data_IF_817606872672
#
_entry.id   IF_817606872672
#
_cell.length_a   1.000
_cell.length_b   1.000
_cell.length_c   1.000
_cell.angle_alpha   90.00
_cell.angle_beta   90.00
_cell.angle_gamma   90.00
#
_symmetry.space_group_name_H-M   'P 1'
#
loop_
_entity.id
_entity.type
_entity.pdbx_description
1 polymer ?
#
# COMPACT_ATOMS: atom_id res chain seq x y z
N UNK A 1 24.23 28.19 75.56
CA UNK A 1 23.74 26.98 74.64
C UNK A 1 23.28 27.78 73.23
N UNK A 2 23.53 28.57 73.39
CA UNK A 2 23.88 28.69 71.39
C UNK A 2 24.69 28.46 70.37
N UNK A 3 25.98 28.29 70.83
CA UNK A 3 26.98 27.24 70.00
C UNK A 3 27.19 26.21 69.58
N UNK A 4 26.54 25.32 71.10
CA UNK A 4 26.36 23.71 71.08
C UNK A 4 25.14 23.44 69.69
N UNK A 5 24.07 24.40 70.23
CA UNK A 5 23.40 24.14 68.94
C UNK A 5 23.27 23.87 67.58
N UNK A 6 24.72 24.66 67.18
CA UNK A 6 25.65 24.94 65.98
C UNK A 6 26.18 24.12 65.42
N UNK A 7 27.10 23.20 66.18
CA UNK A 7 27.82 22.34 66.03
C UNK A 7 27.29 21.43 65.83
N UNK A 8 26.10 20.97 66.62
CA UNK A 8 25.00 19.65 66.31
C UNK A 8 24.93 19.72 64.75
N UNK A 9 23.64 21.04 64.35
CA UNK A 9 23.31 20.57 63.15
C UNK A 9 24.77 20.88 61.92
N UNK A 10 25.78 21.51 62.51
CA UNK A 10 26.79 21.37 61.32
C UNK A 10 27.72 19.80 61.23
N UNK A 11 27.64 18.96 62.14
CA UNK A 11 27.99 17.48 62.29
C UNK A 11 26.83 16.28 61.83
N UNK A 12 25.56 17.07 61.88
CA UNK A 12 24.55 16.20 61.21
C UNK A 12 24.27 15.90 59.86
N UNK A 13 24.84 17.39 59.32
CA UNK A 13 24.81 17.61 58.50
C UNK A 13 26.30 16.95 57.26
N UNK A 14 27.21 17.34 57.67
CA UNK A 14 28.19 16.22 57.22
C UNK A 14 28.32 14.81 57.34
N UNK A 15 27.53 14.34 58.04
CA UNK A 15 27.64 12.32 58.06
C UNK A 15 26.14 12.10 56.96
N UNK A 16 25.12 13.36 56.93
CA UNK A 16 24.46 12.99 55.36
C UNK A 16 24.87 13.19 54.53
N UNK A 17 25.86 14.19 53.87
CA UNK A 17 26.94 14.10 53.02
C UNK A 17 27.63 13.33 52.78
N UNK A 18 28.43 12.44 53.73
CA UNK A 18 29.14 11.56 53.36
C UNK A 18 28.04 10.10 53.23
N UNK A 19 27.25 10.30 53.65
CA UNK A 19 26.43 8.90 53.77
C UNK A 19 25.44 8.99 51.95
N UNK A 20 25.83 9.60 51.30
CA UNK A 20 25.02 10.24 49.99
C UNK A 20 25.66 9.75 48.66
N UNK A 21 27.67 9.51 49.10
CA UNK A 21 28.48 9.09 48.19
C UNK A 21 28.63 7.28 48.13
N UNK A 22 28.03 6.29 48.61
CA UNK A 22 27.97 5.09 48.26
C UNK A 22 26.41 4.66 48.21
N UNK A 23 25.86 5.56 46.81
CA UNK A 23 25.22 4.59 45.94
C UNK A 23 25.96 3.72 44.96
N UNK A 24 26.06 1.90 45.59
CA UNK A 24 26.71 1.50 44.21
C UNK A 24 25.71 1.86 42.98
N UNK A 25 26.28 2.35 41.97
CA UNK A 25 26.03 2.84 40.68
C UNK A 25 25.81 0.86 39.89
N UNK A 26 25.15 0.09 40.76
CA UNK A 26 24.05 -0.75 39.90
C UNK A 26 24.55 -0.27 38.37
N UNK A 27 25.20 -0.22 37.61
CA UNK A 27 24.83 0.10 35.93
C UNK A 27 23.92 -1.15 35.70
N UNK A 28 22.86 -1.15 35.63
CA UNK A 28 21.54 -1.49 35.31
C UNK A 28 22.00 -1.84 33.20
N UNK A 29 23.18 -2.78 33.32
CA UNK A 29 23.08 -3.11 31.75
C UNK A 29 21.06 -3.48 31.42
N UNK A 30 20.72 -2.38 30.91
CA UNK A 30 19.28 -2.84 30.28
C UNK A 30 19.50 -3.76 29.03
N UNK A 31 19.66 -4.57 29.29
CA UNK A 31 18.92 -6.07 27.89
C UNK A 31 18.40 -5.12 27.63
N UNK A 32 18.80 -4.64 26.80
CA UNK A 32 17.89 -4.08 25.31
C UNK A 32 17.20 -5.84 25.20
N UNK A 33 16.51 -6.02 25.10
CA UNK A 33 15.67 -6.92 25.05
C UNK A 33 15.59 -6.90 23.62
N UNK A 34 15.98 -7.90 22.83
CA UNK A 34 15.78 -7.66 21.37
C UNK A 34 14.31 -7.67 20.76
N UNK A 35 13.54 -6.99 21.12
CA UNK A 35 12.72 -7.03 20.76
C UNK A 35 12.04 -7.21 19.36
N UNK A 36 12.18 -9.13 19.48
CA UNK A 36 11.80 -9.60 17.87
C UNK A 36 11.27 -8.80 17.07
N UNK A 37 11.29 -8.40 16.11
CA UNK A 37 10.53 -7.95 15.12
C UNK A 37 9.53 -8.37 14.65
N UNK A 38 8.04 -8.82 15.49
CA UNK A 38 6.84 -9.34 15.03
C UNK A 38 5.78 -8.57 14.06
N UNK A 39 6.36 -7.32 13.82
CA UNK A 39 5.60 -6.35 12.29
C UNK A 39 6.17 -6.89 11.02
N UNK A 40 5.00 -7.44 10.11
CA UNK A 40 5.22 -7.76 8.75
C UNK A 40 4.73 -7.11 7.97
N UNK A 41 5.24 -6.81 7.02
CA UNK A 41 4.42 -5.38 6.36
C UNK A 41 4.28 -6.30 4.89
N UNK A 42 3.14 -6.46 3.71
CA UNK A 42 3.58 -7.27 2.85
C UNK A 42 2.99 -6.09 1.68
N UNK A 43 3.27 -6.45 0.48
CA UNK A 43 1.89 -6.05 -0.80
C UNK A 43 0.77 -6.54 -1.36
N UNK A 44 -0.13 -6.97 -1.34
CA UNK A 44 -1.00 -7.67 -1.48
C UNK A 44 -1.36 -7.18 -3.60
N UNK A 45 -1.13 -8.22 -4.06
CA UNK A 45 -1.91 -8.19 -5.25
C UNK A 45 -3.04 -9.08 -5.69
N UNK A 46 -4.08 -8.05 -6.11
CA UNK A 46 -5.11 -8.92 -6.26
C UNK A 46 -5.79 -9.31 -7.32
N UNK A 47 -6.30 -10.34 -8.10
CA UNK A 47 -6.59 -10.39 -9.40
C UNK A 47 -7.56 -9.86 -9.72
N UNK A 48 -7.84 -9.72 -11.01
CA UNK A 48 -8.99 -8.90 -11.49
C UNK A 48 -10.08 -9.98 -11.38
N UNK A 49 -11.42 -8.92 -11.37
CA UNK A 49 -13.01 -9.40 -11.32
C UNK A 49 -13.60 -9.03 -12.60
N UNK A 50 -14.87 -9.44 -12.31
CA UNK A 50 -16.15 -9.57 -13.44
C UNK A 50 -16.35 -8.29 -13.74
N UNK A 51 -16.13 -7.47 -12.86
CA UNK A 51 -17.19 -6.13 -12.88
C UNK A 51 -15.89 -4.95 -13.46
N UNK A 52 -16.43 -3.88 -14.45
CA UNK A 52 -15.81 -3.08 -14.97
C UNK A 52 -14.80 -2.52 -14.31
N UNK A 53 -15.18 -1.86 -13.29
CA UNK A 53 -14.10 -1.16 -12.07
C UNK A 53 -12.79 -1.88 -11.68
N UNK A 54 -13.55 -3.04 -11.31
CA UNK A 54 -12.18 -4.71 -10.90
C UNK A 54 -11.53 -5.25 -11.86
N UNK A 55 -11.63 -4.97 -13.45
CA UNK A 55 -11.14 -5.76 -14.46
C UNK A 55 -9.42 -5.57 -14.45
N UNK A 56 -9.05 -4.59 -13.62
CA UNK A 56 -7.25 -4.22 -13.33
C UNK A 56 -6.94 -4.85 -12.39
N UNK A 57 -7.29 -5.44 -11.50
CA UNK A 57 -7.13 -5.83 -9.99
C UNK A 57 -6.90 -4.72 -9.08
N UNK A 58 -6.43 -5.21 -7.70
CA UNK A 58 -6.73 -4.33 -6.46
C UNK A 58 -4.91 -4.34 -6.29
N UNK A 59 -4.93 -3.39 -5.60
CA UNK A 59 -3.25 -3.67 -4.78
C UNK A 59 -3.99 -3.13 -3.04
N UNK A 60 -3.59 -3.69 -2.09
CA UNK A 60 -3.42 -3.57 -0.37
C UNK A 60 -2.34 -3.55 0.00
N UNK A 61 -2.01 -3.14 1.13
CA UNK A 61 -1.27 -3.16 2.19
C UNK A 61 -1.54 -4.77 3.22
N UNK A 62 -1.24 -5.39 3.56
CA UNK A 62 -1.01 -6.25 4.68
C UNK A 62 -0.13 -5.69 5.57
N UNK A 63 -0.72 -5.21 7.05
CA UNK A 63 0.08 -5.04 8.27
C UNK A 63 -0.21 -6.06 9.24
N UNK A 64 0.80 -7.01 9.78
CA UNK A 64 0.70 -8.21 10.70
C UNK A 64 1.95 -7.54 11.77
N UNK A 65 0.87 -7.64 13.13
CA UNK A 65 1.76 -7.89 14.24
C UNK A 65 1.23 -9.37 15.27
N UNK A 66 2.28 -10.14 15.02
CA UNK A 66 2.64 -11.40 15.54
C UNK A 66 2.15 -11.16 16.92
N UNK A 67 2.85 -10.57 17.67
CA UNK A 67 2.85 -10.26 18.71
C UNK A 67 1.27 -9.80 19.46
N UNK A 68 1.00 -8.87 18.56
CA UNK A 68 -0.50 -8.13 19.08
C UNK A 68 -1.55 -9.25 18.56
N UNK A 69 -1.41 -10.14 17.70
CA UNK A 69 -2.52 -11.43 17.05
C UNK A 69 -3.20 -9.86 16.18
N UNK A 70 -2.53 -8.92 15.48
CA UNK A 70 -3.12 -7.56 14.63
C UNK A 70 -2.65 -8.17 12.95
N UNK A 71 -4.06 -8.80 12.06
CA UNK A 71 -3.62 -8.69 11.09
C UNK A 71 -4.60 -8.51 10.27
N UNK A 72 -4.24 -7.08 9.63
CA UNK A 72 -4.82 -6.34 8.55
C UNK A 72 -4.31 -6.31 7.38
N UNK A 73 -6.28 -5.93 6.36
CA UNK A 73 -5.38 -5.77 5.28
C UNK A 73 -6.01 -3.79 4.84
N UNK A 74 -5.16 -3.20 4.68
CA UNK A 74 -5.33 -1.60 4.41
C UNK A 74 -5.38 -1.34 2.98
N UNK A 75 -7.14 -0.81 2.63
CA UNK A 75 -7.18 -0.87 1.14
C UNK A 75 -7.55 0.54 0.92
N UNK A 76 -6.52 1.08 -0.30
CA UNK A 76 -6.98 2.48 -0.77
C UNK A 76 -7.81 2.57 -2.23
N UNK A 77 -8.98 3.19 -2.19
CA UNK A 77 -9.94 3.55 -3.23
C UNK A 77 -11.33 2.74 -3.46
N UNK A 78 -11.38 2.34 -1.46
CA UNK A 78 -12.95 1.88 -1.59
C UNK A 78 -13.81 3.23 -1.97
N UNK A 79 -15.22 2.91 -2.00
CA UNK A 79 -16.13 4.11 -2.85
C UNK A 79 -17.36 3.60 -2.98
N UNK A 80 -18.13 4.01 -2.82
CA UNK A 80 -19.84 3.81 -2.77
C UNK A 80 -20.57 4.79 -4.20
N UNK A 81 -21.38 3.68 -4.46
CA UNK A 81 -22.32 3.72 -5.72
C UNK A 81 -23.56 4.57 -4.91
N UNK A 82 -23.85 4.71 -3.86
CA UNK A 82 -24.90 5.61 -3.25
C UNK A 82 -25.04 7.33 -3.45
N UNK A 83 -24.39 7.71 -3.79
CA UNK A 83 -23.72 9.42 -4.44
C UNK A 83 -24.71 9.46 -5.75
N UNK A 84 -25.78 10.44 -6.06
CA UNK A 84 -26.64 10.47 -7.38
C UNK A 84 -25.33 10.77 -8.41
N UNK A 85 -25.45 10.41 -9.52
CA UNK A 85 -24.86 10.35 -10.56
C UNK A 85 -23.18 10.15 -10.46
N UNK A 86 -23.45 9.00 -9.76
CA UNK A 86 -21.68 8.37 -10.00
C UNK A 86 -20.85 8.33 -11.14
N UNK A 87 -21.81 7.88 -11.73
CA UNK A 87 -20.83 8.01 -13.72
C UNK A 87 -20.32 9.03 -13.83
N UNK A 88 -21.18 10.08 -13.87
CA UNK A 88 -20.70 11.42 -14.70
C UNK A 88 -19.78 11.81 -13.74
N UNK A 89 -19.72 11.49 -12.21
CA UNK A 89 -18.77 12.52 -11.19
C UNK A 89 -17.56 11.73 -11.35
N UNK A 90 -17.62 10.53 -11.42
CA UNK A 90 -15.92 9.65 -12.21
C UNK A 90 -15.74 10.09 -13.47
N UNK A 91 -16.45 10.01 -14.67
CA UNK A 91 -15.97 10.73 -15.70
C UNK A 91 -15.46 11.99 -15.51
N UNK A 92 -15.62 12.97 -14.62
CA UNK A 92 -15.21 14.42 -14.34
C UNK A 92 -14.15 14.12 -13.80
N UNK A 93 -13.70 13.25 -13.10
CA UNK A 93 -12.66 12.95 -11.48
C UNK A 93 -13.21 14.00 -10.59
N UNK A 94 -14.82 13.77 -10.35
CA UNK A 94 -15.51 14.59 -9.50
C UNK A 94 -15.65 13.48 -8.13
N UNK A 95 -15.26 11.99 -8.13
CA UNK A 95 -15.59 11.39 -7.32
C UNK A 95 -14.34 10.87 -6.06
N UNK A 96 -15.14 11.13 -5.02
CA UNK A 96 -14.05 11.31 -3.68
C UNK A 96 -14.39 9.30 -3.37
N UNK A 97 -12.87 9.05 -3.01
CA UNK A 97 -12.57 7.69 -2.52
C UNK A 97 -12.18 7.85 -1.00
N UNK A 98 -11.90 6.84 -0.43
CA UNK A 98 -11.62 6.93 1.09
C UNK A 98 -10.60 5.14 1.19
N UNK A 99 -10.03 5.41 2.40
CA UNK A 99 -9.64 4.81 2.80
C UNK A 99 -9.89 3.56 3.54
N UNK A 100 -9.85 2.19 3.96
CA UNK A 100 -10.52 1.04 4.49
C UNK A 100 -9.37 0.45 5.12
N UNK A 101 -9.79 -0.25 6.50
CA UNK A 101 -9.37 -1.09 7.28
C UNK A 101 -10.56 -2.64 7.46
N UNK A 102 -9.38 -3.54 7.15
CA UNK A 102 -10.30 -4.12 7.62
C UNK A 102 -9.35 -5.89 8.34
N UNK A 103 -10.14 -6.72 8.89
CA UNK A 103 -9.33 -8.07 9.02
C UNK A 103 -8.65 -8.80 7.62
N UNK A 104 -7.65 -9.22 7.91
CA UNK A 104 -7.27 -9.78 6.54
C UNK A 104 -8.25 -11.07 6.16
N UNK A 105 -8.49 -11.85 7.43
CA UNK A 105 -9.54 -13.13 7.16
C UNK A 105 -10.93 -12.84 6.64
N UNK A 106 -11.22 -11.88 6.45
CA UNK A 106 -12.46 -11.30 6.10
C UNK A 106 -12.14 -10.75 4.48
N UNK A 107 -10.74 -10.17 4.31
CA UNK A 107 -10.55 -9.68 3.09
C UNK A 107 -9.79 -11.09 1.88
N UNK A 108 -9.35 -11.75 2.78
CA UNK A 108 -9.14 -13.41 1.77
C UNK A 108 -10.64 -13.74 1.38
N UNK A 109 -11.22 -13.90 2.69
CA UNK A 109 -12.91 -14.56 2.02
C UNK A 109 -13.34 -13.77 0.84
N UNK A 110 -13.43 -12.77 0.76
CA UNK A 110 -14.27 -11.51 -0.31
C UNK A 110 -13.50 -12.69 -1.53
N UNK A 111 -12.06 -12.27 -1.26
CA UNK A 111 -11.36 -12.98 -2.91
C UNK A 111 -11.36 -14.13 -3.57
N UNK A 112 -11.63 -15.33 -2.13
CA UNK A 112 -12.12 -16.67 -2.55
C UNK A 112 -13.68 -16.83 -2.94
N UNK A 113 -14.61 -16.29 -2.40
CA UNK A 113 -15.77 -16.29 -2.55
C UNK A 113 -15.81 -15.58 -4.25
N UNK A 114 -15.27 -15.05 -4.92
CA UNK A 114 -14.89 -14.28 -6.42
C UNK A 114 -14.29 -15.45 -7.02
N UNK A 115 -13.52 -16.22 -6.90
CA UNK A 115 -11.87 -17.21 -7.34
C UNK A 115 -11.12 -16.30 -8.11
N UNK A 116 -11.08 -15.12 -7.11
CA UNK A 116 -9.71 -14.37 -7.50
C UNK A 116 -8.50 -14.54 -6.58
N UNK A 117 -7.39 -14.66 -7.46
CA UNK A 117 -6.00 -14.77 -6.47
C UNK A 117 -5.89 -13.55 -6.04
N UNK A 118 -4.70 -13.94 -4.66
CA UNK A 118 -4.19 -12.53 -3.61
C UNK A 118 -2.68 -13.19 -3.95
N UNK A 119 -1.30 -12.93 -4.69
CA UNK A 119 -0.26 -12.70 -4.24
C UNK A 119 0.41 -11.96 -3.41
N UNK A 120 1.07 -12.02 -2.28
CA UNK A 120 1.53 -11.34 -1.45
C UNK A 120 2.85 -11.61 -1.48
N UNK A 121 3.59 -10.18 -1.62
CA UNK A 121 4.94 -10.22 -1.56
C UNK A 121 5.38 -9.31 -0.02
N UNK A 122 6.35 -10.21 0.42
CA UNK A 122 6.78 -9.65 1.69
C UNK A 122 7.51 -8.15 1.98
N UNK A 123 8.14 -7.62 2.18
CA UNK A 123 8.82 -6.43 2.18
C UNK A 123 10.01 -6.74 3.13
N UNK A 124 11.24 -6.17 2.78
CA UNK A 124 12.44 -6.63 3.37
C UNK A 124 13.05 -5.17 4.11
N UNK A 125 11.62 -4.83 5.44
CA UNK A 125 11.68 -3.50 5.78
C UNK A 125 12.51 -3.61 7.70
N UNK A 126 13.20 -2.55 7.57
CA UNK A 126 13.64 -2.39 9.18
C UNK A 126 12.81 -2.27 10.12
N UNK A 127 12.61 -2.49 11.68
CA UNK A 127 11.76 -2.68 12.62
C UNK A 127 10.88 -0.54 12.55
N UNK A 128 12.14 0.10 12.04
CA UNK A 128 12.38 1.39 12.44
C UNK A 128 10.93 1.88 10.96
N UNK A 129 11.24 1.01 9.98
CA UNK A 129 10.67 1.08 9.14
C UNK A 129 9.32 0.93 8.74
N UNK A 130 8.87 -0.13 9.21
CA UNK A 130 7.58 -0.79 9.27
C UNK A 130 6.86 0.09 10.60
N UNK A 131 7.26 0.54 11.72
CA UNK A 131 6.90 1.33 12.57
C UNK A 131 6.51 2.63 11.96
N UNK A 132 7.46 3.34 11.29
CA UNK A 132 7.43 4.28 10.39
C UNK A 132 5.87 4.01 9.37
N UNK A 133 5.55 3.18 8.39
CA UNK A 133 4.57 3.07 7.66
C UNK A 133 3.64 2.69 8.60
N UNK A 134 3.28 1.94 9.52
CA UNK A 134 2.45 1.79 10.84
C UNK A 134 1.91 3.13 11.03
N UNK A 135 2.71 4.05 11.32
CA UNK A 135 2.65 5.97 11.57
C UNK A 135 1.57 6.11 11.04
N UNK A 136 2.05 6.28 9.45
CA UNK A 136 1.98 6.59 8.02
C UNK A 136 0.35 5.73 7.74
N UNK A 137 0.18 4.77 7.80
CA UNK A 137 -1.00 4.05 8.13
C UNK A 137 -2.58 5.00 8.75
N UNK A 138 -2.16 4.96 10.54
CA UNK A 138 -2.79 5.66 11.16
C UNK A 138 -3.19 6.86 11.05
N UNK A 139 -2.49 7.71 10.63
CA UNK A 139 -2.24 9.46 9.85
C UNK A 139 -3.17 9.32 8.91
N UNK A 140 -2.79 8.09 7.87
CA UNK A 140 -3.93 8.44 6.68
C UNK A 140 -5.38 8.32 7.14
N UNK A 141 -5.56 7.01 7.81
CA UNK A 141 -6.72 6.62 8.42
C UNK A 141 -7.67 7.40 8.93
N UNK A 142 -7.13 8.61 9.84
CA UNK A 142 -7.85 9.84 10.43
C UNK A 142 -9.16 10.21 9.81
N UNK A 143 -10.09 10.48 10.46
CA UNK A 143 -11.09 11.18 9.53
C UNK A 143 -11.39 12.38 8.31
N UNK A 144 -10.20 13.06 8.54
CA UNK A 144 -9.83 13.89 7.46
C UNK A 144 -8.72 14.00 6.83
N UNK A 145 -8.26 12.98 6.56
CA UNK A 145 -7.17 12.12 5.66
C UNK A 145 -7.43 11.45 4.99
N UNK A 146 -8.50 10.42 5.52
CA UNK A 146 -8.64 8.68 4.59
C UNK A 146 -9.49 9.38 3.41
N UNK A 147 -10.33 10.45 3.24
CA UNK A 147 -11.08 10.33 1.81
C UNK A 147 -9.99 11.64 1.08
N UNK A 148 -10.19 10.67 -0.23
CA UNK A 148 -9.25 11.10 -1.35
C UNK A 148 -10.06 11.77 -2.78
N UNK A 149 -9.52 12.65 -3.37
CA UNK A 149 -9.95 12.70 -4.49
C UNK A 149 -9.15 11.70 -5.57
N UNK A 150 -9.54 10.62 -5.99
CA UNK A 150 -9.16 9.30 -6.70
C UNK A 150 -9.07 9.96 -8.09
N UNK A 151 -8.40 9.58 -8.67
CA UNK A 151 -7.44 9.79 -10.41
C UNK A 151 -6.53 8.66 -10.58
N UNK A 152 -7.55 7.62 -11.55
CA UNK A 152 -7.11 6.52 -12.48
C UNK A 152 -5.84 5.99 -12.69
N UNK A 153 -5.05 7.30 -13.54
CA UNK A 153 -3.42 7.07 -13.18
C UNK A 153 -2.74 7.50 -12.79
N UNK A 154 -2.96 8.34 -11.90
CA UNK A 154 -1.61 9.30 -11.01
C UNK A 154 -1.96 8.96 -9.20
N UNK A 155 -2.94 8.85 -8.97
CA UNK A 155 -3.69 8.23 -7.22
C UNK A 155 -5.01 7.59 -7.30
N UNK A 156 -4.18 6.07 -7.49
CA UNK A 156 -5.23 5.09 -7.25
C UNK A 156 -4.74 4.31 -6.23
N UNK A 157 -5.88 3.05 -6.05
CA UNK A 157 -4.67 2.23 -4.62
C UNK A 157 -3.49 1.56 -4.90
N UNK A 158 -3.08 1.43 -6.22
CA UNK A 158 -1.87 0.98 -6.45
C UNK A 158 -0.74 1.67 -5.85
N UNK A 159 -0.76 3.06 -6.61
CA UNK A 159 -0.01 4.26 -6.12
C UNK A 159 0.15 4.53 -5.02
N UNK A 160 -1.00 4.81 -4.26
CA UNK A 160 -1.06 5.13 -3.05
C UNK A 160 -0.56 3.98 -1.77
N UNK A 161 -0.83 2.52 -2.16
CA UNK A 161 0.26 1.50 -1.35
C UNK A 161 1.72 1.73 -1.65
N UNK A 162 2.13 1.67 -3.11
CA UNK A 162 3.39 2.40 -3.19
C UNK A 162 4.37 3.48 -2.84
N UNK A 163 3.37 4.59 -3.34
CA UNK A 163 4.08 5.80 -2.23
C UNK A 163 4.12 6.30 -0.94
N UNK A 164 3.11 5.47 0.22
CA UNK A 164 3.28 5.02 1.23
C UNK A 164 4.38 3.98 1.63
N UNK A 165 4.89 2.78 0.67
CA UNK A 165 5.60 2.30 1.26
C UNK A 165 6.91 2.82 0.77
N UNK A 166 7.34 3.68 0.18
CA UNK A 166 8.51 4.15 -0.53
C UNK A 166 8.86 5.45 0.35
N UNK A 167 8.22 6.23 0.61
CA UNK A 167 7.92 7.44 1.26
C UNK A 167 8.68 6.92 3.03
N UNK A 168 8.54 5.79 3.31
CA UNK A 168 8.97 5.44 4.54
C UNK A 168 10.34 4.47 4.65
N UNK A 169 10.53 4.19 3.22
CA UNK A 169 12.60 3.25 3.28
C UNK A 169 13.27 4.19 3.51
N UNK A 170 14.11 3.61 4.74
CA UNK A 170 15.08 4.27 4.71
C UNK A 170 16.14 4.00 3.60
N UNK A 171 16.20 4.46 2.22
CA UNK A 171 17.29 4.24 1.54
C UNK A 171 16.60 4.35 -0.34
N UNK A 172 17.09 4.29 -0.96
CA UNK A 172 16.53 4.42 -2.15
C UNK A 172 16.48 3.27 -3.01
N UNK A 173 15.10 3.12 -3.76
CA UNK A 173 14.56 1.68 -4.10
C UNK A 173 14.85 1.72 -5.74
N UNK A 174 15.49 0.93 -6.08
CA UNK A 174 16.47 0.97 -7.32
C UNK A 174 15.79 -0.30 -8.67
N UNK A 175 15.88 -0.14 -9.57
CA UNK A 175 15.51 -0.99 -10.17
C UNK A 175 16.25 -1.83 -11.27
N UNK A 176 16.47 -3.19 -11.45
CA UNK A 176 17.97 -3.83 -12.24
C UNK A 176 17.05 -4.01 -13.68
N UNK A 177 15.95 -4.01 -13.49
CA UNK A 177 15.37 -4.10 -14.62
C UNK A 177 15.04 -3.03 -15.95
N UNK A 178 15.05 -3.03 -17.23
CA UNK A 178 14.17 -2.55 -17.95
C UNK A 178 12.92 -2.21 -18.19
N UNK A 179 12.40 -1.41 -18.78
CA UNK A 179 11.16 -1.26 -19.16
C UNK A 179 10.92 -0.41 -20.49
N UNK A 180 9.92 -0.77 -21.19
CA UNK A 180 9.09 -0.03 -22.49
C UNK A 180 8.66 1.10 -21.92
N UNK A 181 9.59 2.29 -22.51
CA UNK A 181 9.14 3.32 -21.78
C UNK A 181 8.01 4.23 -22.99
N UNK A 182 8.07 3.50 -24.03
CA UNK A 182 7.11 3.93 -25.14
C UNK A 182 5.89 3.40 -24.91
N UNK A 183 5.36 2.45 -23.53
CA UNK A 183 4.20 2.35 -23.63
C UNK A 183 3.54 3.15 -22.97
N UNK A 184 2.01 3.13 -23.17
CA UNK A 184 0.86 4.37 -22.83
C UNK A 184 0.10 3.49 -22.14
N UNK A 185 -0.70 4.54 -21.29
CA UNK A 185 -1.89 4.00 -20.26
C UNK A 185 -2.88 3.16 -21.09
N UNK A 186 -3.45 3.61 -22.07
CA UNK A 186 -4.55 3.12 -23.13
C UNK A 186 -3.91 1.45 -23.51
N UNK A 187 -2.61 1.70 -23.98
CA UNK A 187 -2.16 0.56 -24.11
C UNK A 187 -2.32 -0.66 -22.97
N UNK A 188 -1.70 -0.34 -21.94
CA UNK A 188 -1.47 -0.96 -20.38
C UNK A 188 -3.58 -1.36 -19.90
N UNK A 189 -4.02 -0.76 -20.20
CA UNK A 189 -5.58 -0.89 -19.67
C UNK A 189 -6.08 -1.98 -20.87
N UNK A 190 -5.38 -1.74 -22.29
CA UNK A 190 -6.27 -2.61 -23.30
C UNK A 190 -5.63 -4.06 -23.02
N UNK A 191 -4.48 -4.15 -22.00
CA UNK A 191 -4.40 -5.79 -22.07
C UNK A 191 -4.98 -6.35 -20.85
N UNK A 192 -6.16 -5.37 -19.94
CA UNK A 192 -6.97 -5.91 -19.24
C UNK A 192 -8.21 -6.34 -19.81
N UNK A 193 -8.66 -5.62 -20.84
CA UNK A 193 -10.23 -5.53 -21.11
C UNK A 193 -9.93 -6.05 -22.72
N UNK A 194 -9.25 -6.47 -23.39
CA UNK A 194 -9.40 -6.98 -24.45
C UNK A 194 -10.24 -8.36 -24.71
N UNK A 195 -10.55 -9.30 -23.93
CA UNK A 195 -12.33 -10.10 -24.04
C UNK A 195 -13.28 -8.76 -23.60
N UNK A 196 -13.69 -7.91 -23.05
CA UNK A 196 -14.45 -6.97 -22.68
C UNK A 196 -14.68 -5.51 -23.54
N UNK A 197 -14.96 -5.86 -24.83
CA UNK A 197 -14.83 -4.66 -25.86
C UNK A 197 -15.47 -3.45 -25.33
N UNK A 198 -16.97 -3.97 -24.90
CA UNK A 198 -17.79 -2.90 -24.29
C UNK A 198 -17.38 -1.88 -23.40
N UNK A 199 -16.36 -2.20 -22.26
CA UNK A 199 -15.36 -1.90 -21.26
C UNK A 199 -14.15 -1.08 -22.04
N UNK A 200 -13.97 -1.87 -23.03
CA UNK A 200 -12.23 -1.21 -23.65
C UNK A 200 -12.76 0.13 -24.71
N UNK A 201 -13.90 -0.04 -24.86
CA UNK A 201 -14.82 1.31 -25.72
C UNK A 201 -15.16 2.52 -25.10
N UNK A 202 -16.21 2.03 -24.33
CA UNK A 202 -16.43 3.18 -22.88
C UNK A 202 -14.86 3.88 -22.12
N UNK A 203 -14.30 3.16 -21.90
CA UNK A 203 -12.69 3.48 -21.75
C UNK A 203 -11.86 4.58 -22.74
N UNK A 204 -11.75 3.71 -23.73
CA UNK A 204 -11.08 5.10 -24.87
C UNK A 204 -12.36 6.07 -24.96
N UNK A 205 -13.52 6.31 -25.34
CA UNK A 205 -13.88 7.25 -25.23
C UNK A 205 -13.78 8.24 -23.90
N UNK A 206 -13.61 7.65 -22.72
CA UNK A 206 -13.43 8.56 -21.20
C UNK A 206 -12.15 8.69 -20.97
N UNK A 207 -10.64 8.33 -21.92
CA UNK A 207 -9.47 8.88 -21.68
C UNK A 207 -8.93 9.59 -22.38
N UNK A 208 -8.70 10.72 -22.01
CA UNK A 208 -8.12 12.05 -22.68
C UNK A 208 -6.34 11.23 -23.27
N UNK A 209 -6.48 12.02 -24.36
CA UNK A 209 -4.71 12.25 -24.84
C UNK A 209 -3.68 12.23 -23.70
N UNK A 210 -3.54 12.06 -22.54
CA UNK A 210 -2.45 12.13 -21.86
C UNK A 210 -2.56 10.13 -21.59
N UNK A 211 -3.86 9.36 -21.87
CA UNK A 211 -3.45 8.17 -21.77
C UNK A 211 -2.90 7.85 -22.75
N UNK A 212 -2.35 8.58 -24.12
CA UNK A 212 -1.40 8.05 -25.43
C UNK A 212 -0.30 8.86 -25.24
N UNK A 213 -0.01 8.89 -24.41
CA UNK A 213 1.57 9.41 -23.63
C UNK A 213 2.86 8.61 -23.69
N UNK A 214 3.83 8.47 -24.19
CA UNK A 214 5.05 7.55 -23.29
C UNK A 214 4.46 7.75 -21.77
N UNK A 215 4.92 6.73 -21.15
CA UNK A 215 4.82 6.62 -19.75
C UNK A 215 6.62 6.51 -19.26
N UNK A 216 6.44 6.67 -18.08
CA UNK A 216 7.51 6.76 -17.47
C UNK A 216 7.55 5.05 -16.61
N UNK A 217 8.13 4.70 -15.69
CA UNK A 217 8.16 3.15 -14.30
C UNK A 217 6.99 3.59 -13.69
N UNK A 218 7.07 4.73 -13.01
CA UNK A 218 6.30 5.42 -11.65
C UNK A 218 5.06 5.49 -12.40
N UNK A 219 4.69 5.79 -13.83
CA UNK A 219 3.38 5.93 -14.31
C UNK A 219 2.63 4.22 -14.54
N UNK A 220 3.49 3.48 -15.53
CA UNK A 220 3.00 2.32 -15.20
C UNK A 220 3.00 1.54 -14.05
N UNK A 221 3.30 1.31 -12.73
CA UNK A 221 3.19 1.42 -11.89
C UNK A 221 1.50 1.43 -11.33
N UNK A 222 1.05 1.99 -12.06
CA UNK A 222 -0.30 2.68 -11.71
C UNK A 222 -1.07 0.92 -11.28
N UNK A 223 -1.34 0.18 -12.14
CA UNK A 223 -1.47 -1.15 -12.40
C UNK A 223 -0.75 -2.11 -11.37
N UNK A 224 -2.06 -3.15 -10.22
CA UNK A 224 -1.44 -3.85 -9.47
C UNK A 224 -0.39 -4.91 -9.45
N UNK A 225 -0.67 -5.59 -11.03
CA UNK A 225 0.53 -6.62 -11.59
C UNK A 225 1.95 -5.78 -11.81
N UNK A 226 1.88 -4.66 -12.65
CA UNK A 226 3.09 -4.03 -13.07
C UNK A 226 3.87 -3.82 -11.51
N UNK A 227 3.27 -3.15 -10.77
CA UNK A 227 3.79 -2.82 -9.25
C UNK A 227 4.52 -3.70 -8.52
N UNK A 228 3.69 -5.08 -8.95
CA UNK A 228 3.94 -6.26 -8.19
C UNK A 228 5.01 -6.58 -8.90
N UNK A 229 5.24 -6.98 -10.61
CA UNK A 229 6.62 -7.43 -11.07
C UNK A 229 8.34 -6.40 -10.62
N UNK A 230 7.93 -5.44 -10.73
CA UNK A 230 8.65 -4.43 -9.90
C UNK A 230 9.10 -4.60 -9.07
N UNK A 231 8.29 -4.72 -7.79
CA UNK A 231 8.35 -5.06 -6.56
C UNK A 231 9.89 -6.33 -6.24
N UNK A 232 9.01 -7.65 -7.13
CA UNK A 232 9.68 -8.55 -7.38
C UNK A 232 11.24 -8.56 -7.40
N UNK A 233 11.36 -7.56 -8.28
CA UNK A 233 12.98 -7.34 -8.44
C UNK A 233 13.84 -6.00 -8.44
N UNK A 234 13.18 -5.08 -7.54
CA UNK A 234 13.90 -4.24 -7.17
C UNK A 234 14.70 -4.06 -5.60
N UNK A 235 15.88 -3.64 -5.47
CA UNK A 235 16.48 -3.61 -4.62
C UNK A 235 16.18 -1.94 -3.77
N UNK A 236 16.44 -2.08 -2.25
CA UNK A 236 16.54 -0.92 -1.68
C UNK A 236 18.58 -0.73 -1.53
N UNK A 237 19.00 0.24 -2.00
CA UNK A 237 20.26 0.81 -2.22
C UNK A 237 20.03 1.24 -0.27
N UNK A 238 21.10 1.11 0.38
CA UNK A 238 21.08 2.01 2.27
C UNK A 238 22.55 2.54 1.88
N UNK A 239 23.13 3.76 2.53
CA UNK A 239 24.02 4.37 3.05
C UNK A 239 25.21 3.56 3.41
N UNK A 240 26.04 3.00 3.01
CA UNK A 240 27.45 2.23 3.82
C UNK A 240 26.56 0.94 4.06
N UNK A 241 25.71 0.46 3.32
CA UNK A 241 25.53 -1.26 3.48
C UNK A 241 25.47 -1.42 2.41
N UNK A 242 25.54 -2.98 1.42
CA UNK A 242 25.08 -3.80 0.44
C UNK A 242 23.57 -3.63 0.26
N UNK A 243 23.30 -3.72 -1.34
CA UNK A 243 21.79 -3.53 -1.74
C UNK A 243 20.70 -4.81 -1.10
N UNK A 244 20.12 -4.99 -0.70
CA UNK A 244 19.09 -6.13 -0.73
C UNK A 244 18.00 -5.93 -1.44
N UNK A 245 17.26 -7.47 -1.42
CA UNK A 245 15.96 -7.02 -2.61
C UNK A 245 14.89 -6.59 -1.41
N UNK A 246 14.13 -5.75 -2.09
CA UNK A 246 12.79 -4.93 -1.70
C UNK A 246 11.68 -6.33 -1.04
N UNK A 247 12.07 -7.45 -1.35
CA UNK A 247 10.94 -8.72 -1.24
C UNK A 247 11.43 -9.36 -0.80
N UNK A 248 11.54 -10.24 0.45
CA UNK A 248 11.80 -11.20 1.03
C UNK A 248 11.43 -12.19 0.74
N UNK A 249 9.68 -12.54 0.49
CA UNK A 249 9.03 -13.43 0.37
C UNK A 249 8.26 -13.49 -0.95
N UNK A 250 7.97 -14.14 -1.83
CA UNK A 250 6.78 -13.77 -3.29
C UNK A 250 5.84 -15.63 -2.85
N UNK A 251 4.34 -14.97 -2.24
CA UNK A 251 3.51 -16.46 -2.42
C UNK A 251 2.34 -15.96 -2.89
N UNK A 252 1.92 -16.80 -3.22
CA UNK A 252 0.08 -17.11 -3.31
C UNK A 252 -0.86 -17.28 -2.19
N UNK A 253 -1.49 -16.41 -1.22
CA UNK A 253 -2.55 -16.88 -0.39
C UNK A 253 -3.43 -17.28 -0.49
N UNK A 254 -4.02 -16.93 -2.12
CA UNK A 254 -4.95 -17.44 -2.73
C UNK A 254 -4.84 -17.51 -4.36
N UNK A 255 -4.84 -18.86 -4.72
CA UNK A 255 -4.22 -18.94 -5.98
C UNK A 255 -5.66 -18.60 -6.61
N UNK A 256 -5.51 -18.28 -8.28
CA UNK A 256 -6.60 -17.51 -9.36
C UNK A 256 -7.56 -18.97 -9.49
N UNK A 257 -8.85 -19.09 -9.35
CA UNK A 257 -9.68 -20.19 -9.81
C UNK A 257 -10.58 -19.65 -10.47
N UNK A 258 -11.22 -19.04 -10.72
CA UNK A 258 -11.97 -18.31 -12.22
C UNK A 258 -11.00 -17.15 -12.93
N UNK A 259 -11.61 -17.21 -14.55
CA UNK A 259 -11.40 -16.03 -15.20
C UNK A 259 -12.14 -15.19 -15.50
N UNK A 260 -11.94 -14.08 -15.59
CA UNK A 260 -12.41 -12.78 -15.59
C UNK A 260 -13.81 -12.55 -16.70
N UNK A 261 -14.11 -13.60 -17.41
CA UNK A 261 -14.68 -14.14 -18.24
C UNK A 261 -14.40 -12.84 -19.97
N UNK A 262 -15.63 -12.44 -20.21
CA UNK A 262 -15.78 -12.08 -21.46
C UNK A 262 -16.96 -11.04 -21.43
N UNK A 263 -17.49 -10.29 -22.53
CA UNK A 263 -19.00 -9.60 -22.39
C UNK A 263 -20.13 -10.51 -22.73
N UNK A 264 -20.83 -10.18 -22.10
CA UNK A 264 -21.81 -10.88 -22.31
C UNK A 264 -22.97 -10.61 -23.43
N UNK A 265 -22.40 -9.16 -23.87
CA UNK A 265 -23.03 -8.67 -25.26
C UNK A 265 -22.85 -9.37 -26.56
N UNK A 266 -23.60 -10.03 -27.94
CA UNK A 266 -22.97 -10.75 -28.29
C UNK A 266 -22.46 -9.93 -29.73
N UNK A 267 -22.91 -8.37 -30.00
CA UNK A 267 -22.49 -7.36 -31.09
C UNK A 267 -21.50 -6.63 -30.51
N UNK A 268 -20.66 -6.33 -31.01
CA UNK A 268 -19.03 -5.38 -30.60
C UNK A 268 -19.86 -4.14 -30.67
N UNK A 269 -19.07 -3.06 -30.23
CA UNK A 269 -19.24 -1.53 -30.44
C UNK A 269 -19.44 -1.22 -31.72
N UNK A 270 -18.28 -1.78 -32.57
CA UNK A 270 -18.25 -1.50 -33.68
C UNK A 270 -18.98 -1.74 -34.55
N UNK A 271 -19.40 -2.97 -34.65
CA UNK A 271 -20.99 -3.06 -35.01
C UNK A 271 -22.06 -2.58 -34.73
N UNK A 272 -22.52 -2.15 -33.79
CA UNK A 272 -23.85 -1.50 -33.67
C UNK A 272 -23.69 0.20 -34.06
N UNK A 273 -22.42 0.56 -33.58
CA UNK A 273 -21.92 1.77 -34.54
C UNK A 273 -22.21 1.53 -36.08
N UNK A 274 -21.44 0.81 -36.78
CA UNK A 274 -21.73 0.58 -37.97
C UNK A 274 -23.43 0.27 -38.71
N UNK A 275 -24.03 -0.37 -37.62
CA UNK A 275 -25.76 -0.32 -38.13
C UNK A 275 -26.66 0.85 -38.06
N UNK A 276 -25.69 1.52 -36.92
CA UNK A 276 -26.65 2.73 -37.08
C UNK A 276 -26.52 3.88 -37.93
N UNK A 277 -25.05 3.79 -38.22
CA UNK A 277 -24.61 4.67 -39.24
C UNK A 277 -25.21 4.51 -40.50
N UNK A 278 -25.89 3.27 -41.25
CA UNK A 278 -26.28 2.94 -42.24
C UNK A 278 -27.92 3.13 -42.01
N UNK A 279 -28.56 3.17 -40.88
CA UNK A 279 -30.06 3.49 -41.04
C UNK A 279 -30.14 4.98 -40.45
#
# INVERSE_FOLDING_TARGET
MKDIKRYITSTLLALFIAFATIIPTHGQDKKVSEQKDSILVSLLTCGPRPNVYSLYGHTAIRFQDITRGTDLAINYGMFSFGKPFFVLRFVFGLTDYEMGIEYFNDFVAHYAASGCGIRQQTLNLSTEEKQAIAVAIDKNYQPHNRIYRYNYFYDNCTTRARDIIFSNINGKVIYNNEIDNSRTFRQMIHEYNETHRWARFGNDLLLGIKADMPTTRSEQQFLPEHLANDFAKAEIQKRHFENCSLVTADTWILPRTRDVGSDSFPLSPFTCMLTIALI
#
